data_IF_667643420471
#
_entry.id   IF_667643420471
#
_cell.length_a   1.000
_cell.length_b   1.000
_cell.length_c   1.000
_cell.angle_alpha   90.00
_cell.angle_beta   90.00
_cell.angle_gamma   90.00
#
_symmetry.space_group_name_H-M   'P 1'
#
loop_
_entity.id
_entity.type
_entity.pdbx_description
1 polymer ?
#
# COMPACT_ATOMS: atom_id res chain seq x y z
N UNK A 1 -14.76 25.59 -5.85
CA UNK A 1 -13.85 24.94 -5.57
C UNK A 1 -13.75 23.48 -6.06
N UNK A 2 -13.51 23.40 -7.32
CA UNK A 2 -14.25 21.42 -7.47
C UNK A 2 -13.08 20.77 -6.62
N UNK A 3 -13.65 20.19 -5.61
CA UNK A 3 -13.26 19.10 -4.66
C UNK A 3 -13.46 17.76 -5.35
N UNK A 4 -13.27 17.40 -6.40
CA UNK A 4 -13.68 16.16 -6.56
C UNK A 4 -12.36 15.13 -6.54
N UNK A 5 -12.42 14.32 -6.04
CA UNK A 5 -10.87 13.57 -5.73
C UNK A 5 -10.64 13.52 -6.89
N UNK A 6 -9.18 13.56 -7.03
CA UNK A 6 -8.33 13.28 -7.99
C UNK A 6 -8.50 11.86 -8.60
N UNK A 7 -8.92 11.44 -9.60
CA UNK A 7 -8.78 10.33 -10.25
C UNK A 7 -7.74 9.19 -9.87
N UNK A 8 -8.14 8.21 -9.02
CA UNK A 8 -7.18 7.09 -8.87
C UNK A 8 -6.45 7.14 -10.04
N UNK A 9 -6.63 7.18 -11.14
CA UNK A 9 -5.71 6.99 -12.74
C UNK A 9 -4.39 8.05 -12.17
N UNK A 10 -4.57 8.96 -11.74
CA UNK A 10 -3.43 10.14 -11.46
C UNK A 10 -2.34 9.92 -10.34
N UNK A 11 -2.37 8.97 -9.32
CA UNK A 11 -1.76 8.98 -8.21
C UNK A 11 -0.46 7.76 -9.06
N UNK A 12 0.54 8.50 -8.38
CA UNK A 12 1.78 7.48 -8.38
C UNK A 12 2.48 7.24 -6.88
N UNK A 13 2.24 5.78 -7.40
CA UNK A 13 2.58 5.13 -6.13
C UNK A 13 3.63 4.60 -6.52
N UNK A 14 4.77 5.02 -5.40
CA UNK A 14 6.24 5.09 -5.22
C UNK A 14 7.09 3.76 -5.11
N UNK A 15 6.47 3.28 -3.79
CA UNK A 15 7.32 2.07 -2.97
C UNK A 15 6.42 2.17 -1.77
N UNK A 16 7.00 1.13 -0.95
CA UNK A 16 6.40 1.08 0.04
C UNK A 16 7.36 0.77 1.25
N UNK A 17 6.74 0.86 2.46
CA UNK A 17 7.63 0.86 4.38
C UNK A 17 6.68 -0.08 5.02
N UNK A 18 7.19 -0.98 5.58
CA UNK A 18 6.76 -1.70 6.96
C UNK A 18 7.40 -0.55 7.84
N UNK A 19 6.62 -0.46 8.73
CA UNK A 19 6.93 -0.08 10.34
C UNK A 19 6.01 -1.11 11.56
N UNK A 20 6.53 -1.20 12.53
CA UNK A 20 6.08 -1.74 13.77
C UNK A 20 5.35 -0.94 14.52
N UNK A 21 4.15 -1.10 15.21
CA UNK A 21 3.57 0.08 16.13
C UNK A 21 4.30 -0.43 17.43
N UNK A 22 3.61 -0.02 18.69
CA UNK A 22 4.29 -0.03 19.78
C UNK A 22 3.80 -1.50 20.56
N UNK A 23 2.93 -2.54 20.12
CA UNK A 23 2.37 -3.34 20.18
C UNK A 23 3.19 -4.78 19.09
N UNK A 24 4.35 -4.21 18.54
CA UNK A 24 5.02 -4.67 17.39
C UNK A 24 4.21 -5.19 16.21
N UNK A 25 3.01 -5.18 16.23
CA UNK A 25 2.06 -5.21 14.78
C UNK A 25 2.57 -4.59 13.77
N UNK A 26 2.89 -5.07 12.63
CA UNK A 26 3.48 -4.69 11.49
C UNK A 26 2.23 -4.04 10.67
N UNK A 27 2.43 -2.54 9.97
CA UNK A 27 1.88 -1.40 9.54
C UNK A 27 2.63 -0.99 7.95
N UNK A 28 1.48 -1.57 7.21
CA UNK A 28 2.13 -1.10 5.53
C UNK A 28 2.18 0.30 5.46
N UNK A 29 3.24 1.19 5.05
CA UNK A 29 2.47 2.84 4.30
C UNK A 29 2.85 2.06 2.77
N UNK A 30 2.04 3.10 2.35
CA UNK A 30 2.07 3.31 0.77
C UNK A 30 2.81 4.09 0.54
N UNK A 31 3.84 4.47 -0.04
CA UNK A 31 4.17 5.54 -0.54
C UNK A 31 4.25 6.12 -1.22
N UNK A 32 4.29 7.94 -1.36
CA UNK A 32 4.01 8.63 -2.75
C UNK A 32 4.76 9.72 -3.03
N UNK A 33 4.76 10.61 -3.50
CA UNK A 33 5.77 11.77 -4.00
C UNK A 33 5.59 12.77 -3.25
N UNK A 34 4.65 13.09 -2.50
CA UNK A 34 4.58 13.83 -1.67
C UNK A 34 3.27 13.89 -0.96
N UNK A 35 2.82 14.52 0.21
CA UNK A 35 1.88 14.65 1.25
C UNK A 35 0.65 15.08 0.81
N UNK A 36 0.30 15.66 -0.53
CA UNK A 36 -1.18 15.67 -0.91
C UNK A 36 -1.09 14.43 -1.80
N UNK A 37 -0.43 14.03 -2.33
CA UNK A 37 -1.08 12.17 -2.89
C UNK A 37 -1.16 11.11 -1.61
N UNK A 38 -0.04 11.34 -0.75
CA UNK A 38 -0.60 10.54 0.23
C UNK A 38 -1.74 10.75 0.70
N UNK A 39 -2.12 11.88 0.65
CA UNK A 39 -3.65 12.31 1.41
C UNK A 39 -4.72 11.73 0.45
N UNK A 40 -4.39 12.36 -0.41
CA UNK A 40 -5.59 11.66 -1.23
C UNK A 40 -5.59 10.32 -1.36
N UNK A 41 -4.50 9.42 -1.59
CA UNK A 41 -4.61 7.89 -1.77
C UNK A 41 -5.57 7.36 -0.04
N UNK A 42 -4.75 7.97 1.26
CA UNK A 42 -5.50 7.43 2.50
C UNK A 42 -6.91 7.86 2.17
N UNK A 43 -7.58 8.77 1.89
CA UNK A 43 -9.32 9.16 1.75
C UNK A 43 -9.98 8.08 1.23
N UNK A 44 -9.12 7.73 -0.58
CA UNK A 44 -9.70 7.33 -1.15
C UNK A 44 -9.73 5.41 -0.50
N UNK A 45 -8.34 5.26 0.55
CA UNK A 45 -8.76 3.95 1.11
C UNK A 45 -9.63 3.86 2.12
N UNK A 46 -9.85 5.12 2.84
CA UNK A 46 -10.81 5.23 3.74
C UNK A 46 -12.42 5.24 3.48
N UNK A 47 -12.55 5.08 2.02
CA UNK A 47 -14.32 5.65 1.40
C UNK A 47 -14.29 4.86 0.87
N UNK A 48 -13.83 3.77 0.37
CA UNK A 48 -13.51 2.82 -0.51
C UNK A 48 -13.05 1.39 0.16
N UNK A 49 -14.10 0.04 -0.25
CA UNK A 49 -13.66 -1.27 0.17
C UNK A 49 -12.40 -1.68 -0.83
N UNK A 50 -11.59 -2.06 -0.61
CA UNK A 50 -10.27 -2.55 -0.91
C UNK A 50 -9.69 -3.84 -1.04
N UNK A 51 -9.17 -4.72 -1.87
CA UNK A 51 -7.95 -5.73 -0.94
C UNK A 51 -6.73 -5.39 -1.43
N UNK A 52 -5.64 -6.11 -0.93
CA UNK A 52 -4.21 -5.81 -1.07
C UNK A 52 -3.98 -6.58 -1.82
N UNK A 53 -3.42 -7.07 -3.13
CA UNK A 53 -3.18 -8.40 -4.00
C UNK A 53 -1.89 -8.15 -3.80
N UNK A 54 -1.22 -9.35 -3.59
CA UNK A 54 0.56 -9.82 -4.11
C UNK A 54 0.38 -10.76 -5.11
N UNK A 55 1.13 -10.72 -6.62
CA UNK A 55 1.19 -11.69 -7.25
C UNK A 55 2.86 -11.72 -7.44
N UNK A 56 2.95 -13.20 -7.76
CA UNK A 56 4.43 -13.51 -7.86
C UNK A 56 4.83 -13.84 -9.24
N UNK A 57 5.58 -12.84 -9.92
CA UNK A 57 5.68 -13.23 -11.52
C UNK A 57 6.86 -14.34 -11.15
N UNK A 58 6.20 -15.73 -11.57
CA UNK A 58 7.09 -17.09 -11.38
C UNK A 58 8.13 -16.92 -12.42
N UNK A 59 8.26 -16.16 -13.73
CA UNK A 59 9.36 -16.16 -14.60
C UNK A 59 10.69 -15.60 -13.55
N UNK A 60 10.55 -14.17 -13.30
CA UNK A 60 11.91 -13.46 -12.76
C UNK A 60 11.50 -13.70 -11.46
N UNK A 61 10.91 -14.08 -10.39
CA UNK A 61 10.31 -14.04 -9.18
C UNK A 61 10.09 -12.75 -8.59
N UNK A 62 9.77 -11.50 -9.44
CA UNK A 62 9.64 -10.43 -8.92
C UNK A 62 8.25 -10.18 -8.27
N UNK A 63 7.74 -9.62 -7.60
CA UNK A 63 6.40 -9.20 -7.11
C UNK A 63 5.58 -7.90 -7.57
N UNK A 64 4.22 -7.96 -7.97
CA UNK A 64 3.81 -6.59 -8.02
C UNK A 64 2.95 -6.92 -6.90
N UNK A 65 2.30 -5.93 -6.20
CA UNK A 65 1.42 -5.35 -5.36
C UNK A 65 0.29 -4.82 -6.02
N UNK A 66 -0.66 -4.96 -6.04
CA UNK A 66 -2.11 -4.27 -6.57
C UNK A 66 -3.02 -3.90 -4.60
N UNK A 67 -3.49 -2.80 -5.12
CA UNK A 67 -4.92 -2.42 -4.28
C UNK A 67 -5.93 -2.34 -5.56
N UNK A 68 -6.86 -3.24 -5.51
CA UNK A 68 -8.18 -2.74 -6.54
C UNK A 68 -9.40 -2.35 -5.57
N UNK A 69 -9.85 -1.54 -6.00
CA UNK A 69 -10.88 -1.40 -4.69
C UNK A 69 -12.15 -2.15 -5.13
N UNK A 70 -13.02 -2.68 -4.47
CA UNK A 70 -13.62 -3.55 -4.73
C UNK A 70 -15.11 -3.67 -5.84
N UNK A 71 -15.57 -2.29 -5.53
CA UNK A 71 -16.92 -1.90 -6.00
C UNK A 71 -16.26 -1.13 -7.40
N UNK A 72 -15.04 -0.96 -7.78
CA UNK A 72 -15.43 -0.12 -9.14
C UNK A 72 -14.27 -0.81 -10.29
N UNK A 73 -13.80 -0.72 -10.88
CA UNK A 73 -12.92 -0.88 -12.02
C UNK A 73 -11.37 -0.28 -12.01
N UNK A 74 -11.47 0.48 -10.92
CA UNK A 74 -10.38 0.89 -10.68
C UNK A 74 -9.10 -0.10 -9.45
N UNK A 75 -7.76 0.37 -9.62
CA UNK A 75 -6.79 0.03 -8.68
C UNK A 75 -6.08 0.73 -8.78
N UNK A 76 -4.84 0.70 -7.88
CA UNK A 76 -3.51 1.16 -8.22
C UNK A 76 -2.35 -0.25 -8.21
N UNK A 77 -1.09 -0.29 -8.61
CA UNK A 77 -0.72 -1.15 -8.39
C UNK A 77 1.14 -0.40 -8.43
N UNK A 78 2.12 -1.26 -8.06
CA UNK A 78 3.50 -0.92 -7.86
C UNK A 78 4.15 -2.50 -8.11
N UNK A 79 4.63 -2.26 -9.27
CA UNK A 79 5.57 -3.47 -9.99
C UNK A 79 7.07 -3.05 -8.96
N UNK A 80 7.50 -4.14 -8.45
CA UNK A 80 8.50 -4.14 -7.85
C UNK A 80 9.75 -4.70 -8.66
N UNK A 81 10.73 -4.26 -8.76
CA UNK A 81 11.63 -5.41 -9.40
C UNK A 81 12.48 -6.14 -8.50
N UNK A 82 12.07 -5.80 -6.82
CA UNK A 82 12.78 -6.56 -5.93
C UNK A 82 11.90 -8.29 -5.85
N UNK A 83 13.19 -9.20 -5.23
CA UNK A 83 12.55 -10.49 -4.35
C UNK A 83 12.50 -10.42 -3.16
N UNK A 84 11.72 -11.55 -2.58
CA UNK A 84 11.00 -11.81 -1.46
C UNK A 84 12.70 -11.55 -0.24
N UNK A 85 13.49 -11.85 -0.77
CA UNK A 85 14.42 -12.01 -0.32
C UNK A 85 15.54 -10.77 0.35
N UNK A 86 15.64 -9.87 -0.53
CA UNK A 86 15.92 -8.73 -0.94
C UNK A 86 15.35 -7.66 0.02
N UNK A 87 14.00 -7.06 0.29
CA UNK A 87 13.46 -6.65 1.07
C UNK A 87 12.19 -6.86 1.46
N UNK A 88 12.06 -6.53 2.90
CA UNK A 88 11.39 -7.00 4.19
C UNK A 88 10.34 -6.28 3.97
N UNK A 89 8.83 -5.61 2.54
CA UNK A 89 7.80 -5.79 3.01
C UNK A 89 6.94 -6.98 2.63
N UNK A 90 7.54 -7.96 1.37
CA UNK A 90 6.78 -9.07 0.49
C UNK A 90 6.24 -9.97 1.39
N UNK A 91 7.30 -10.51 2.24
CA UNK A 91 6.93 -11.60 2.94
C UNK A 91 6.72 -11.45 4.24
N UNK A 92 6.54 -10.69 4.53
CA UNK A 92 5.46 -9.90 5.61
C UNK A 92 3.79 -9.88 5.11
N UNK A 93 3.41 -9.47 4.20
CA UNK A 93 2.70 -9.36 3.05
C UNK A 93 2.30 -10.77 2.71
N UNK A 94 3.18 -11.53 2.26
CA UNK A 94 2.81 -12.81 2.03
C UNK A 94 2.22 -14.24 2.94
N UNK A 95 2.81 -13.51 4.17
CA UNK A 95 2.37 -14.85 5.07
C UNK A 95 1.43 -14.06 6.14
N UNK A 96 0.53 -12.92 5.36
CA UNK A 96 -0.41 -12.23 6.01
C UNK A 96 -0.71 -11.47 7.41
N UNK A 97 0.79 -11.42 7.91
CA UNK A 97 1.31 -10.74 9.15
C UNK A 97 0.87 -9.38 8.80
N UNK A 98 0.97 -8.07 8.25
CA UNK A 98 0.47 -7.24 8.07
C UNK A 98 -1.18 -6.98 8.68
N UNK A 99 -1.17 -5.83 9.64
CA UNK A 99 -2.78 -5.92 10.35
C UNK A 99 -3.30 -4.56 9.94
N UNK A 100 -2.57 -3.90 9.08
CA UNK A 100 -3.07 -2.40 9.60
C UNK A 100 -2.57 -1.27 7.76
N UNK A 101 -2.85 -0.49 6.92
CA UNK A 101 -2.15 0.20 6.14
C UNK A 101 -2.87 1.45 6.27
N UNK A 102 -1.59 2.55 5.87
CA UNK A 102 -1.47 3.39 5.73
C UNK A 102 -0.52 4.30 4.48
N UNK A 103 -0.94 5.92 4.56
CA UNK A 103 0.04 6.16 3.18
C UNK A 103 0.76 7.07 3.62
N UNK A 104 2.04 7.32 3.15
CA UNK A 104 2.80 8.19 3.42
C UNK A 104 3.71 8.77 2.28
N UNK A 105 4.69 9.54 2.62
CA UNK A 105 5.94 10.30 1.60
C UNK A 105 7.45 9.98 2.16
N UNK A 106 8.19 10.49 1.58
CA UNK A 106 9.37 11.06 2.21
C UNK A 106 9.65 12.28 1.64
N UNK A 107 10.01 12.54 3.35
CA UNK A 107 10.34 13.85 3.25
C UNK A 107 12.06 13.92 3.91
N UNK A 108 12.74 14.87 3.40
CA UNK A 108 14.63 14.73 3.92
C UNK A 108 14.84 13.36 4.40
N UNK A 109 14.10 12.49 3.59
CA UNK A 109 15.54 11.19 3.94
C UNK A 109 14.45 10.25 5.00
N UNK A 110 13.04 11.34 5.69
CA UNK A 110 12.51 10.03 6.74
C UNK A 110 10.97 9.98 6.19
N UNK A 111 10.67 8.71 6.68
CA UNK A 111 9.30 8.91 5.80
C UNK A 111 8.12 9.09 7.09
N UNK A 112 7.37 10.21 6.40
CA UNK A 112 5.96 10.81 7.12
C UNK A 112 4.90 10.48 6.45
N UNK A 113 3.90 9.75 7.66
CA UNK A 113 2.86 8.88 7.32
C UNK A 113 1.78 9.44 8.38
N UNK A 114 0.58 8.83 7.76
CA UNK A 114 -0.94 9.39 8.39
C UNK A 114 -1.08 8.47 9.83
N UNK A 115 -0.76 9.19 11.13
CA UNK A 115 -1.08 8.14 12.24
C UNK A 115 -2.00 7.42 11.97
N UNK A 116 -3.22 7.98 11.86
CA UNK A 116 -4.44 6.90 11.53
C UNK A 116 -4.39 6.17 11.01
N UNK A 117 -4.37 4.64 11.28
CA UNK A 117 -3.75 3.59 10.63
C UNK A 117 -5.21 2.42 9.96
N UNK A 118 -5.33 2.28 8.86
CA UNK A 118 -6.41 1.40 8.44
C UNK A 118 -6.63 -0.24 8.81
N UNK A 119 -7.05 -0.57 9.53
CA UNK A 119 -7.00 -1.87 9.50
C UNK A 119 -7.17 -2.74 8.72
N UNK A 120 -6.26 -3.70 8.57
CA UNK A 120 -6.52 -4.56 7.53
C UNK A 120 -6.87 -6.49 8.49
N UNK A 121 -8.17 -7.09 7.82
CA UNK A 121 -7.99 -7.66 7.65
C UNK A 121 -7.81 -9.19 7.57
N UNK A 122 -7.80 -10.16 7.70
CA UNK A 122 -6.65 -11.61 7.45
C UNK A 122 -7.09 -11.32 5.76
N UNK A 123 -8.75 -11.43 5.13
CA UNK A 123 -9.55 -11.81 4.31
C UNK A 123 -9.04 -10.85 3.20
N UNK A 124 -8.35 -9.57 3.12
CA UNK A 124 -8.28 -8.48 2.52
C UNK A 124 -7.13 -8.37 2.05
N UNK A 125 -6.13 -9.31 2.20
CA UNK A 125 -4.49 -9.66 1.87
C UNK A 125 -4.76 -11.63 1.06
N UNK A 126 -5.03 -10.98 -0.25
CA UNK A 126 -4.73 -11.88 -1.11
C UNK A 126 -3.74 -12.19 -1.85
N UNK A 127 -3.28 -13.78 -1.24
CA UNK A 127 -2.13 -13.70 -2.64
C UNK A 127 -2.24 -14.98 -3.99
N UNK A 128 -1.75 -14.60 -4.61
CA UNK A 128 -1.99 -14.91 -6.06
C UNK A 128 -1.03 -15.44 -6.81
#
# INVERSE_FOLDING_TARGET
MDNSPKSISTLKWQDISILTDNNNRPILILLFPDQQEANNMYQILTKNAFNLEVYMDKSTGTHDLKIPLTDTEYGIGLKSPLTLDKYPPLKLLHNKQVLGITCGFNSNGQVLFNQNIIPLDGNQVILN
#
